data_IF_413997504735
#
_entry.id   IF_413997504735
#
_cell.length_a   1.000
_cell.length_b   1.000
_cell.length_c   1.000
_cell.angle_alpha   90.00
_cell.angle_beta   90.00
_cell.angle_gamma   90.00
#
_symmetry.space_group_name_H-M   'P 1'
#
loop_
_entity.id
_entity.type
_entity.pdbx_description
1 polymer ?
#
# COMPACT_ATOMS: atom_id res chain seq x y z
N UNK A 1 90.01 70.51 1.20
CA UNK A 1 88.67 69.53 2.04
C UNK A 1 87.62 69.56 0.68
N UNK A 2 88.38 68.36 -0.21
CA UNK A 2 87.38 67.86 -1.23
C UNK A 2 86.37 66.76 -0.87
N UNK A 3 87.03 65.88 0.40
CA UNK A 3 86.36 64.86 0.53
C UNK A 3 84.65 64.84 1.36
N UNK A 4 84.89 65.92 2.09
CA UNK A 4 83.13 65.81 2.31
C UNK A 4 81.93 66.28 1.64
N UNK A 5 82.69 66.72 0.11
CA UNK A 5 81.46 67.32 -0.76
C UNK A 5 81.00 66.09 -1.80
N UNK A 6 81.76 65.04 -1.82
CA UNK A 6 81.55 63.65 -2.68
C UNK A 6 80.56 62.63 -1.28
N UNK A 7 80.91 62.81 -0.15
CA UNK A 7 80.21 62.09 0.85
C UNK A 7 78.51 62.62 0.77
N UNK A 8 78.51 63.87 1.36
CA UNK A 8 77.07 65.00 1.16
C UNK A 8 76.50 64.49 -0.30
N UNK A 9 76.96 64.55 -1.21
CA UNK A 9 76.38 64.16 -2.71
C UNK A 9 76.16 62.47 -2.65
N UNK A 10 76.78 61.94 -2.34
CA UNK A 10 76.25 60.41 -2.18
C UNK A 10 75.45 60.08 -1.29
N UNK A 11 75.10 61.11 -0.09
CA UNK A 11 74.21 60.69 1.01
C UNK A 11 72.71 61.40 0.33
N UNK A 12 72.41 62.10 -0.48
CA UNK A 12 71.57 62.99 -1.21
C UNK A 12 71.08 62.25 -2.25
N UNK A 13 72.24 61.53 -3.09
CA UNK A 13 71.65 60.28 -4.03
C UNK A 13 70.58 59.07 -3.51
N UNK A 14 71.11 58.72 -2.54
CA UNK A 14 70.98 57.71 -1.41
C UNK A 14 69.27 58.01 -1.19
N UNK A 15 69.17 59.34 -0.46
CA UNK A 15 68.07 60.13 0.01
C UNK A 15 66.93 60.16 -1.05
N UNK A 16 67.64 60.67 -2.56
CA UNK A 16 66.67 60.80 -3.25
C UNK A 16 66.11 59.57 -4.15
N UNK A 17 67.25 58.61 -4.45
CA UNK A 17 66.50 57.00 -4.70
C UNK A 17 65.43 56.77 -3.70
N UNK A 18 65.66 56.38 -2.66
CA UNK A 18 64.92 56.25 -1.07
C UNK A 18 63.32 56.86 -1.24
N UNK A 19 63.53 58.37 -1.67
CA UNK A 19 62.42 59.32 -1.96
C UNK A 19 61.61 58.82 -2.45
N UNK A 20 62.49 58.55 -3.82
CA UNK A 20 61.52 57.85 -5.38
C UNK A 20 60.60 56.69 -5.49
N UNK A 21 61.68 55.80 -4.78
CA UNK A 21 61.21 54.35 -4.53
C UNK A 21 60.00 54.03 -3.31
N UNK A 22 60.03 55.13 -2.06
CA UNK A 22 58.87 55.27 -1.16
C UNK A 22 57.54 55.51 -2.21
N UNK A 23 58.17 56.89 -2.45
CA UNK A 23 56.84 57.30 -3.68
C UNK A 23 55.91 56.10 -4.89
N UNK A 24 57.11 55.82 -5.26
CA UNK A 24 56.60 54.81 -6.64
C UNK A 24 55.52 53.52 -5.80
N UNK A 25 56.29 53.24 -4.51
CA UNK A 25 55.40 52.09 -3.73
C UNK A 25 54.04 52.68 -3.00
N UNK A 26 54.25 53.97 -2.73
CA UNK A 26 52.94 54.55 -2.47
C UNK A 26 51.84 54.62 -3.46
N UNK A 27 52.28 55.13 -4.65
CA UNK A 27 51.34 54.56 -5.81
C UNK A 27 50.95 53.61 -6.08
N UNK A 28 52.08 52.46 -6.52
CA UNK A 28 51.38 51.19 -6.38
C UNK A 28 50.33 50.93 -5.37
N UNK A 29 50.68 51.01 -4.09
CA UNK A 29 50.02 51.03 -2.97
C UNK A 29 48.27 51.42 -2.98
N UNK A 30 48.10 52.72 -3.45
CA UNK A 30 46.84 53.29 -3.84
C UNK A 30 46.13 52.53 -5.36
N UNK A 31 46.93 52.57 -6.09
CA UNK A 31 46.38 51.76 -7.69
C UNK A 31 45.78 50.82 -6.55
N UNK A 32 46.44 49.44 -6.07
CA UNK A 32 45.92 48.33 -5.43
C UNK A 32 44.69 48.30 -4.71
N UNK A 33 44.67 49.54 -3.99
CA UNK A 33 43.33 50.06 -3.05
C UNK A 33 42.13 50.35 -3.64
N UNK A 34 42.48 51.11 -4.62
CA UNK A 34 41.51 51.73 -6.01
C UNK A 34 40.64 50.29 -6.27
N UNK A 35 41.47 49.64 -7.23
CA UNK A 35 41.06 48.43 -7.50
C UNK A 35 40.43 47.29 -6.98
N UNK A 36 40.72 47.14 -5.73
CA UNK A 36 40.07 47.08 -4.63
C UNK A 36 38.58 47.12 -4.08
N UNK A 37 38.75 48.21 -3.94
CA UNK A 37 37.26 48.93 -3.47
C UNK A 37 36.14 48.70 -4.94
N UNK A 38 36.90 48.97 -6.11
CA UNK A 38 36.20 48.74 -7.32
C UNK A 38 35.10 47.47 -7.05
N UNK A 39 36.24 46.16 -6.98
CA UNK A 39 35.75 44.66 -6.70
C UNK A 39 35.00 44.95 -5.57
N UNK A 40 35.29 45.09 -4.41
CA UNK A 40 34.16 45.34 -3.50
C UNK A 40 32.68 45.74 -3.78
N UNK A 41 32.53 47.03 -4.32
CA UNK A 41 31.78 48.16 -4.81
C UNK A 41 30.64 46.69 -5.59
N UNK A 42 31.29 46.04 -6.49
CA UNK A 42 30.98 45.09 -7.65
C UNK A 42 30.20 43.75 -6.72
N UNK A 43 31.18 43.09 -5.98
CA UNK A 43 30.74 42.06 -5.19
C UNK A 43 29.33 42.46 -4.14
N UNK A 44 28.76 43.54 -3.87
CA UNK A 44 28.13 43.86 -2.96
C UNK A 44 26.81 44.26 -3.36
N UNK A 45 27.10 45.00 -5.10
CA UNK A 45 25.84 44.64 -6.05
C UNK A 45 25.31 43.48 -6.18
N UNK A 46 26.61 42.02 -6.78
CA UNK A 46 25.88 41.04 -6.82
C UNK A 46 25.36 40.16 -5.61
N UNK A 47 25.38 40.62 -4.57
CA UNK A 47 24.93 40.10 -2.89
C UNK A 47 24.00 40.59 -3.46
N UNK A 48 24.10 41.87 -3.36
CA UNK A 48 21.68 42.42 -3.21
C UNK A 48 21.25 41.78 -4.51
N UNK A 49 21.88 41.19 -5.50
CA UNK A 49 21.14 40.91 -6.71
C UNK A 49 20.45 39.16 -6.08
N UNK A 50 21.52 38.29 -5.75
CA UNK A 50 21.33 37.29 -5.54
C UNK A 50 20.93 37.68 -3.95
N UNK A 51 20.26 38.51 -3.26
CA UNK A 51 19.13 38.57 -2.21
C UNK A 51 17.96 38.72 -2.68
N UNK A 52 17.79 39.83 -4.16
CA UNK A 52 16.86 39.62 -4.74
C UNK A 52 16.34 38.15 -5.77
N UNK A 53 17.07 37.89 -6.18
CA UNK A 53 16.95 36.26 -6.97
C UNK A 53 16.40 35.32 -5.57
N UNK A 54 17.27 35.09 -4.40
CA UNK A 54 16.60 34.36 -3.36
C UNK A 54 14.91 34.46 -2.64
N UNK A 55 14.62 35.66 -2.59
CA UNK A 55 13.20 35.82 -2.31
C UNK A 55 12.68 35.61 -3.77
N UNK A 56 12.67 36.37 -5.00
CA UNK A 56 11.69 35.40 -5.79
C UNK A 56 11.56 33.77 -5.99
N UNK A 57 12.92 33.36 -5.74
CA UNK A 57 12.67 31.65 -5.72
C UNK A 57 11.96 31.38 -4.19
N UNK A 58 11.51 32.42 -3.07
CA UNK A 58 11.17 31.48 -2.27
C UNK A 58 9.55 31.93 -2.72
N UNK A 59 9.36 32.78 -2.65
CA UNK A 59 8.02 33.05 -3.65
C UNK A 59 7.91 32.18 -4.39
N UNK A 60 8.29 31.73 -5.28
CA UNK A 60 7.63 30.75 -6.36
C UNK A 60 7.45 29.70 -5.47
N UNK A 61 8.63 28.90 -4.84
CA UNK A 61 8.72 28.05 -4.21
C UNK A 61 7.01 27.78 -2.96
N UNK A 62 7.00 28.92 -2.40
CA UNK A 62 5.44 28.98 -1.73
C UNK A 62 4.43 28.59 -2.62
N UNK A 63 4.30 29.27 -3.50
CA UNK A 63 2.93 29.19 -4.56
C UNK A 63 3.37 27.93 -5.32
N UNK A 64 4.28 27.48 -5.66
CA UNK A 64 4.21 25.77 -6.30
C UNK A 64 4.11 25.01 -5.19
N UNK A 65 4.08 25.02 -3.60
CA UNK A 65 3.52 24.23 -2.52
C UNK A 65 2.18 24.30 -2.55
N UNK A 66 1.45 25.84 -2.73
CA UNK A 66 0.35 25.62 -1.93
C UNK A 66 -0.35 25.12 -3.45
N UNK A 67 0.05 25.20 -4.72
CA UNK A 67 -0.66 24.50 -5.96
C UNK A 67 -0.50 22.94 -5.55
N UNK A 68 0.66 22.28 -5.29
CA UNK A 68 0.64 21.35 -5.60
C UNK A 68 -0.80 20.69 -4.11
N UNK A 69 -0.99 21.37 -3.26
CA UNK A 69 -1.79 20.90 -1.93
C UNK A 69 -2.94 20.94 -2.30
N UNK A 70 -3.08 21.83 -3.33
CA UNK A 70 -4.53 22.04 -4.19
C UNK A 70 -4.67 20.91 -4.99
N UNK A 71 -3.69 20.20 -5.79
CA UNK A 71 -4.13 19.25 -6.78
C UNK A 71 -4.19 18.39 -6.18
N UNK A 72 -3.45 17.70 -4.67
CA UNK A 72 -3.58 17.17 -4.16
C UNK A 72 -4.97 16.98 -3.45
N UNK A 73 -5.15 17.67 -3.12
CA UNK A 73 -7.04 18.01 -2.57
C UNK A 73 -7.82 17.40 -3.65
N UNK A 74 -7.79 18.17 -4.50
CA UNK A 74 -8.48 18.14 -5.70
C UNK A 74 -8.63 16.45 -6.31
N UNK A 75 -7.05 15.44 -6.72
CA UNK A 75 -7.14 14.22 -6.89
C UNK A 75 -7.84 13.82 -5.47
N UNK A 76 -7.73 13.38 -4.45
CA UNK A 76 -8.63 13.57 -3.62
C UNK A 76 -9.96 12.83 -3.28
N UNK A 77 -10.38 14.02 -3.94
CA UNK A 77 -12.07 14.26 -4.05
C UNK A 77 -12.23 13.48 -5.20
N UNK A 78 -11.72 13.74 -6.97
CA UNK A 78 -11.82 13.21 -7.64
C UNK A 78 -11.66 11.58 -7.27
N UNK A 79 -11.06 10.77 -6.63
CA UNK A 79 -10.45 9.78 -6.45
C UNK A 79 -11.57 9.20 -5.70
N UNK A 80 -12.33 9.74 -4.19
CA UNK A 80 -13.29 9.80 -3.91
C UNK A 80 -14.82 9.50 -4.24
N UNK A 81 -15.04 10.48 -5.68
CA UNK A 81 -16.17 10.60 -6.20
C UNK A 81 -16.24 9.38 -7.51
N UNK A 82 -15.00 9.00 -7.65
CA UNK A 82 -14.85 7.85 -8.90
C UNK A 82 -15.31 6.34 -7.71
N UNK A 83 -14.59 6.41 -6.69
CA UNK A 83 -14.78 4.86 -5.79
C UNK A 83 -16.80 4.67 -5.12
N UNK A 84 -16.98 5.98 -5.03
CA UNK A 84 -18.71 5.91 -4.90
C UNK A 84 -19.37 5.47 -6.26
N UNK A 85 -19.25 5.86 -7.28
CA UNK A 85 -19.76 5.69 -8.78
C UNK A 85 -19.49 4.21 -9.27
N UNK A 86 -18.10 3.73 -8.79
CA UNK A 86 -17.93 2.58 -8.71
C UNK A 86 -18.93 1.32 -8.02
N UNK A 87 -18.87 1.74 -6.26
CA UNK A 87 -19.88 1.65 -6.07
C UNK A 87 -21.65 1.10 -6.44
N UNK A 88 -21.74 2.49 -6.79
CA UNK A 88 -23.13 2.85 -7.19
C UNK A 88 -23.37 1.57 -8.55
N UNK A 89 -22.44 1.38 -9.51
CA UNK A 89 -22.40 0.97 -10.73
C UNK A 89 -22.77 -0.98 -10.57
N UNK A 90 -21.85 -1.25 -9.25
CA UNK A 90 -21.98 -2.46 -8.87
C UNK A 90 -23.30 -2.41 -8.05
N UNK A 91 -24.04 -1.58 -7.64
CA UNK A 91 -25.36 -2.20 -7.06
C UNK A 91 -26.17 -2.15 -7.55
N UNK A 92 -26.65 -1.03 -8.61
CA UNK A 92 -27.14 -1.10 -10.18
C UNK A 92 -27.16 -2.64 -10.79
N UNK A 93 -26.02 -2.92 -11.21
CA UNK A 93 -25.66 -4.36 -11.98
C UNK A 93 -25.85 -5.62 -11.14
N UNK A 94 -26.28 -5.37 -9.77
CA UNK A 94 -26.39 -6.67 -8.75
C UNK A 94 -27.35 -7.28 -8.83
N UNK A 95 -26.87 -8.82 -8.94
CA UNK A 95 -27.95 -10.32 -9.40
C UNK A 95 -27.87 -10.91 -8.12
N UNK A 96 -26.69 -11.03 -7.23
CA UNK A 96 -26.45 -11.48 -5.76
C UNK A 96 -25.29 -11.19 -5.46
N UNK A 97 -25.39 -11.75 -4.33
CA UNK A 97 -24.52 -11.21 -2.93
C UNK A 97 -24.42 -12.37 -1.88
N UNK A 98 -23.48 -12.71 -1.36
CA UNK A 98 -22.99 -13.34 -0.41
C UNK A 98 -21.57 -13.26 0.43
N UNK A 99 -22.01 -13.22 1.85
CA UNK A 99 -20.99 -12.82 2.33
C UNK A 99 -20.59 -13.98 3.52
N UNK A 100 -19.34 -13.85 3.66
CA UNK A 100 -18.61 -14.74 4.79
C UNK A 100 -17.03 -14.73 5.06
N UNK A 101 -16.54 -15.22 5.78
CA UNK A 101 -15.12 -15.04 6.47
C UNK A 101 -14.13 -15.91 5.97
N UNK A 102 -12.77 -15.32 5.62
CA UNK A 102 -11.84 -15.81 5.46
C UNK A 102 -10.59 -16.40 6.73
N UNK A 103 -10.57 -17.35 7.28
CA UNK A 103 -9.98 -17.51 8.22
C UNK A 103 -8.28 -17.29 7.87
N UNK A 104 -7.49 -16.34 8.28
CA UNK A 104 -5.94 -16.35 8.09
C UNK A 104 -4.85 -15.76 9.28
N UNK A 105 -3.64 -16.34 9.57
CA UNK A 105 -2.99 -16.27 10.39
C UNK A 105 -1.72 -14.83 9.94
N UNK A 106 -1.78 -14.38 11.33
CA UNK A 106 -0.67 -13.09 11.39
C UNK A 106 0.76 -14.02 11.79
N UNK A 107 1.76 -13.34 11.76
CA UNK A 107 2.99 -13.34 11.56
C UNK A 107 3.88 -14.18 12.92
N UNK A 108 2.78 -13.85 14.03
CA UNK A 108 2.40 -14.88 15.23
C UNK A 108 1.48 -16.08 15.35
N UNK A 109 1.49 -16.63 14.05
CA UNK A 109 0.25 -18.09 14.14
C UNK A 109 -0.81 -17.36 14.74
N UNK A 110 -1.19 -15.79 15.17
CA UNK A 110 -2.74 -15.94 15.46
C UNK A 110 -3.15 -15.84 14.65
N UNK A 111 -4.61 -16.39 14.72
CA UNK A 111 -5.87 -16.67 13.74
C UNK A 111 -6.28 -15.38 13.67
N UNK A 112 -7.15 -14.74 12.40
CA UNK A 112 -7.75 -13.52 12.15
C UNK A 112 -8.77 -14.30 11.27
N UNK A 113 -10.47 -13.52 11.58
CA UNK A 113 -11.22 -13.70 10.17
C UNK A 113 -10.86 -12.01 9.22
N UNK A 114 -11.04 -12.31 7.84
CA UNK A 114 -11.23 -11.61 6.92
C UNK A 114 -12.39 -11.50 6.56
N UNK A 115 -13.56 -10.58 6.39
CA UNK A 115 -14.18 -10.26 5.97
C UNK A 115 -14.09 -10.65 3.71
N UNK A 116 -14.92 -11.76 4.00
CA UNK A 116 -15.29 -12.04 2.73
C UNK A 116 -16.49 -12.26 1.94
N UNK A 117 -16.50 -11.21 0.70
CA UNK A 117 -17.62 -10.66 0.13
C UNK A 117 -17.65 -11.39 -1.51
N UNK A 118 -18.46 -11.94 -2.19
CA UNK A 118 -19.02 -12.14 -3.05
C UNK A 118 -19.63 -11.26 -3.78
N UNK A 119 -19.99 -10.49 -4.96
CA UNK A 119 -20.88 -9.57 -5.84
C UNK A 119 -20.98 -10.92 -7.05
N UNK A 120 -22.01 -11.00 -7.54
CA UNK A 120 -22.17 -11.93 -8.89
C UNK A 120 -23.10 -10.59 -9.85
N UNK A 121 -22.64 -9.41 -11.01
CA UNK A 121 -23.46 -8.32 -11.40
C UNK A 121 -23.53 -8.86 -12.88
N UNK A 122 -24.18 -8.02 -13.53
CA UNK A 122 -24.34 -8.40 -15.01
C UNK A 122 -23.22 -7.94 -15.14
N UNK A 123 -22.89 -9.01 -16.42
CA UNK A 123 -21.36 -8.76 -17.08
C UNK A 123 -20.81 -9.66 -18.32
N UNK A 124 -19.68 -9.90 -18.36
CA UNK A 124 -18.89 -10.79 -19.66
C UNK A 124 -18.45 -11.62 -19.47
N UNK A 125 -18.33 -12.22 -17.98
CA UNK A 125 -17.77 -13.47 -17.45
C UNK A 125 -16.46 -13.36 -16.74
N UNK A 126 -16.67 -12.19 -16.24
CA UNK A 126 -14.69 -11.29 -15.82
C UNK A 126 -14.78 -11.77 -14.15
N UNK A 127 -13.98 -12.28 -14.07
CA UNK A 127 -13.70 -12.66 -12.43
C UNK A 127 -12.32 -11.39 -12.10
N UNK A 128 -12.76 -10.77 -10.83
CA UNK A 128 -12.32 -10.30 -10.23
C UNK A 128 -11.74 -10.03 -9.00
N UNK A 129 -10.54 -10.46 -8.42
CA UNK A 129 -9.91 -10.40 -7.02
C UNK A 129 -9.67 -9.19 -6.46
N UNK A 130 -10.33 -8.86 -5.48
CA UNK A 130 -9.85 -7.64 -4.94
C UNK A 130 -9.34 -7.66 -3.79
N UNK A 131 -8.09 -7.62 -3.50
CA UNK A 131 -7.39 -7.65 -1.78
C UNK A 131 -6.99 -6.51 -1.30
N UNK A 132 -7.33 -6.47 0.08
CA UNK A 132 -6.97 -5.23 0.64
C UNK A 132 -6.52 -5.32 2.01
N UNK A 133 -5.40 -4.31 2.18
CA UNK A 133 -4.80 -4.64 3.98
C UNK A 133 -4.80 -6.09 4.45
N UNK A 134 -4.20 -6.72 3.83
CA UNK A 134 -3.25 -8.06 3.86
C UNK A 134 -2.41 -8.55 2.84
N UNK A 135 -1.18 -9.20 3.79
CA UNK A 135 -0.50 -9.79 2.30
C UNK A 135 -1.59 -11.18 1.93
N UNK A 136 -1.13 -11.80 1.15
CA UNK A 136 -1.47 -12.67 0.21
C UNK A 136 -0.66 -13.21 -0.89
N UNK A 137 -0.76 -14.80 -0.79
CA UNK A 137 0.17 -15.51 -1.47
C UNK A 137 0.00 -15.67 -3.23
N UNK A 138 0.84 -16.06 -3.75
CA UNK A 138 0.38 -16.19 -5.66
C UNK A 138 -0.45 -17.39 -5.91
N UNK A 139 -0.67 -18.16 -5.02
CA UNK A 139 -1.87 -19.22 -4.87
C UNK A 139 -3.29 -18.90 -4.73
N UNK A 140 -3.32 -17.11 -4.21
CA UNK A 140 -4.62 -16.64 -4.05
C UNK A 140 -5.83 -16.57 -5.23
N UNK A 141 -5.30 -16.08 -6.10
CA UNK A 141 -5.94 -16.25 -7.75
C UNK A 141 -6.40 -17.40 -8.05
N UNK A 142 -5.15 -18.32 -8.24
CA UNK A 142 -5.60 -19.74 -8.78
C UNK A 142 -6.55 -20.49 -7.89
N UNK A 143 -6.55 -20.41 -6.49
CA UNK A 143 -7.30 -20.84 -5.78
C UNK A 143 -8.55 -20.04 -5.56
N UNK A 144 -9.36 -18.92 -6.21
CA UNK A 144 -10.33 -18.50 -6.50
C UNK A 144 -11.00 -18.53 -7.92
N UNK A 145 -10.11 -18.40 -9.21
CA UNK A 145 -10.40 -19.29 -10.21
C UNK A 145 -11.05 -20.86 -9.42
N UNK A 146 -10.37 -21.76 -8.86
CA UNK A 146 -11.01 -23.06 -9.06
C UNK A 146 -12.37 -22.91 -8.00
N UNK A 147 -12.47 -22.24 -7.26
CA UNK A 147 -13.59 -21.69 -6.06
C UNK A 147 -14.75 -21.40 -7.17
N UNK A 148 -14.50 -20.72 -7.76
CA UNK A 148 -16.15 -20.40 -8.96
C UNK A 148 -16.15 -21.44 -9.80
N UNK A 149 -15.04 -21.82 -10.79
CA UNK A 149 -15.13 -23.14 -11.17
C UNK A 149 -15.99 -24.19 -10.59
N UNK A 150 -15.31 -24.65 -9.37
CA UNK A 150 -15.84 -25.56 -8.93
C UNK A 150 -17.49 -25.20 -7.92
N UNK A 151 -17.87 -23.94 -7.62
CA UNK A 151 -19.09 -23.00 -7.21
C UNK A 151 -20.35 -23.55 -9.02
N UNK A 152 -19.88 -23.42 -10.05
CA UNK A 152 -20.41 -23.37 -11.08
C UNK A 152 -21.22 -24.83 -11.41
N UNK A 153 -19.75 -25.24 -11.51
CA UNK A 153 -20.05 -26.95 -11.66
C UNK A 153 -20.98 -27.68 -9.93
N UNK A 154 -21.18 -27.15 -8.67
CA UNK A 154 -22.37 -27.62 -8.00
C UNK A 154 -23.56 -27.17 -8.27
N UNK A 155 -23.62 -25.76 -8.17
CA UNK A 155 -24.65 -24.97 -8.48
C UNK A 155 -25.72 -25.31 -10.35
N UNK A 156 -24.69 -25.83 -11.18
CA UNK A 156 -25.65 -25.94 -12.13
C UNK A 156 -25.27 -24.26 -13.02
N UNK A 157 -25.32 -22.96 -12.45
CA UNK A 157 -24.83 -21.58 -12.67
C UNK A 157 -24.44 -21.40 -14.03
N UNK A 158 -25.06 -20.40 -15.04
CA UNK A 158 -23.85 -20.29 -15.99
C UNK A 158 -23.31 -18.80 -15.29
N UNK A 159 -22.40 -18.25 -16.17
CA UNK A 159 -21.65 -17.33 -15.47
C UNK A 159 -21.15 -16.03 -17.26
N UNK A 160 -21.67 -16.60 -18.38
CA UNK A 160 -21.17 -15.52 -19.53
C UNK A 160 -21.15 -14.61 -19.69
N UNK A 161 -22.54 -14.35 -19.41
CA UNK A 161 -23.59 -12.76 -18.97
C UNK A 161 -22.94 -12.13 -17.56
N UNK A 162 -22.39 -12.88 -16.53
CA UNK A 162 -22.23 -12.24 -15.50
C UNK A 162 -20.82 -12.29 -15.01
N UNK A 163 -20.60 -11.05 -14.18
CA UNK A 163 -18.63 -10.82 -13.55
C UNK A 163 -18.95 -11.32 -12.08
N UNK A 164 -18.17 -12.11 -11.51
CA UNK A 164 -18.08 -12.58 -10.48
C UNK A 164 -16.93 -11.39 -9.58
N UNK A 165 -17.25 -10.61 -8.71
CA UNK A 165 -16.17 -10.11 -7.53
C UNK A 165 -16.18 -10.63 -6.66
N UNK A 166 -14.73 -10.71 -6.46
CA UNK A 166 -14.58 -11.30 -4.73
C UNK A 166 -14.17 -9.95 -4.07
N UNK A 167 -14.09 -9.49 -2.87
CA UNK A 167 -13.38 -8.72 -1.97
C UNK A 167 -12.99 -9.42 -0.66
N UNK A 168 -11.87 -9.81 -0.50
CA UNK A 168 -11.52 -10.06 0.49
C UNK A 168 -10.79 -8.92 1.23
N UNK A 169 -10.79 -8.21 2.07
CA UNK A 169 -10.51 -6.44 2.56
C UNK A 169 -10.95 -6.54 4.20
N UNK A 170 -9.65 -6.29 4.82
CA UNK A 170 -9.60 -6.29 6.51
C UNK A 170 -9.71 -5.16 6.79
N UNK A 171 -9.63 -4.78 8.00
CA UNK A 171 -9.42 -3.63 8.43
C UNK A 171 -7.91 -3.09 8.58
N UNK A 172 -7.47 -1.81 8.53
CA UNK A 172 -6.18 -1.08 8.33
C UNK A 172 -5.29 -1.81 9.05
N UNK A 173 -5.56 -1.72 10.62
CA UNK A 173 -5.20 -2.86 11.27
C UNK A 173 -4.23 -4.26 11.40
N UNK A 174 -4.38 -4.75 10.25
CA UNK A 174 -4.35 -6.37 10.37
C UNK A 174 -3.70 -6.31 8.90
N UNK A 175 -2.22 -5.67 8.84
CA UNK A 175 -1.75 -5.39 8.01
C UNK A 175 -0.73 -7.15 8.04
N UNK A 176 -0.29 -7.57 9.13
CA UNK A 176 0.31 -8.07 8.86
C UNK A 176 -0.33 -9.80 9.27
N UNK A 177 -1.26 -9.79 8.53
CA UNK A 177 -2.29 -11.29 8.16
C UNK A 177 -1.76 -11.83 7.02
N UNK A 178 -1.38 -12.97 7.15
CA UNK A 178 -1.19 -13.67 5.49
C UNK A 178 -2.57 -14.15 5.09
N UNK A 179 -3.39 -14.17 3.89
CA UNK A 179 -4.37 -14.86 3.38
C UNK A 179 -3.44 -15.84 2.34
N UNK A 180 -2.95 -16.65 2.64
CA UNK A 180 -3.19 -17.90 1.81
C UNK A 180 -4.29 -18.70 0.97
N UNK A 181 -3.97 -18.88 -0.53
CA UNK A 181 -4.88 -19.31 -1.16
C UNK A 181 -5.61 -20.71 -1.20
N UNK A 182 -4.59 -21.73 -0.45
CA UNK A 182 -4.76 -22.60 -0.14
C UNK A 182 -5.44 -23.24 0.80
N UNK A 183 -5.79 -22.00 1.85
CA UNK A 183 -7.06 -22.02 2.79
C UNK A 183 -7.97 -21.13 2.91
N UNK A 184 -8.17 -20.16 2.08
CA UNK A 184 -9.32 -19.48 1.41
C UNK A 184 -10.40 -20.06 0.78
N UNK A 185 -9.63 -21.51 -0.27
CA UNK A 185 -10.44 -21.90 -1.10
C UNK A 185 -12.25 -22.37 -1.23
N UNK A 186 -12.15 -23.05 0.19
CA UNK A 186 -13.16 -23.50 1.12
C UNK A 186 -14.52 -22.63 1.25
N UNK A 187 -13.74 -21.42 1.81
CA UNK A 187 -14.73 -20.49 2.07
C UNK A 187 -14.93 -19.23 0.86
N UNK A 188 -14.60 -19.33 -0.27
CA UNK A 188 -14.69 -18.47 -1.18
C UNK A 188 -15.55 -19.33 -1.95
N UNK A 189 -15.30 -20.95 -2.41
CA UNK A 189 -16.40 -21.42 -3.24
C UNK A 189 -17.67 -21.52 -2.49
N UNK A 190 -17.93 -21.83 -1.04
CA UNK A 190 -18.90 -21.84 -0.30
C UNK A 190 -20.01 -20.47 -0.24
N UNK A 191 -19.35 -19.29 -0.25
CA UNK A 191 -19.78 -17.64 -0.28
C UNK A 191 -19.98 -17.91 -1.90
N UNK A 192 -19.24 -18.15 -2.75
CA UNK A 192 -19.90 -18.85 -4.06
C UNK A 192 -21.00 -19.67 -4.77
N UNK A 193 -21.19 -20.29 -4.40
CA UNK A 193 -22.53 -21.46 -4.00
C UNK A 193 -23.52 -20.55 -3.90
N UNK A 194 -23.00 -19.49 -2.48
CA UNK A 194 -24.54 -18.66 -1.60
C UNK A 194 -25.56 -18.47 -2.68
N UNK A 195 -24.46 -16.99 -3.19
CA UNK A 195 -24.40 -16.31 -3.96
C UNK A 195 -25.47 -16.81 -5.02
N UNK A 196 -24.80 -17.69 -6.52
CA UNK A 196 -25.35 -18.59 -6.81
C UNK A 196 -26.49 -19.03 -7.02
N UNK A 197 -26.48 -19.31 -5.60
CA UNK A 197 -28.59 -20.26 -5.61
C UNK A 197 -29.04 -18.70 -4.79
N UNK A 198 -28.73 -17.34 -4.18
CA UNK A 198 -29.16 -16.63 -3.73
C UNK A 198 -30.01 -16.84 -2.15
N UNK A 199 -28.93 -17.62 -1.88
CA UNK A 199 -29.51 -17.84 0.08
C UNK A 199 -27.97 -17.24 0.41
N UNK A 200 -28.30 -17.14 1.61
CA UNK A 200 -27.31 -16.58 2.64
C UNK A 200 -26.47 -17.71 3.59
N UNK A 201 -25.52 -17.54 3.98
CA UNK A 201 -24.54 -18.05 4.68
C UNK A 201 -24.61 -18.20 6.26
N UNK A 202 -24.90 -19.42 7.03
CA UNK A 202 -25.11 -19.15 8.29
C UNK A 202 -23.53 -18.71 9.27
N UNK A 203 -23.90 -17.10 9.87
CA UNK A 203 -22.86 -16.61 10.02
C UNK A 203 -22.28 -17.58 11.14
N UNK A 204 -22.83 -18.57 12.07
CA UNK A 204 -22.61 -19.38 13.03
C UNK A 204 -21.46 -20.45 12.71
N UNK A 205 -21.49 -20.65 11.71
CA UNK A 205 -20.76 -21.66 10.94
C UNK A 205 -19.68 -21.25 10.10
N UNK A 206 -18.31 -21.78 10.22
CA UNK A 206 -17.35 -21.11 9.66
C UNK A 206 -16.53 -21.92 9.25
N UNK A 207 -15.51 -22.04 7.66
CA UNK A 207 -14.60 -23.46 7.48
C UNK A 207 -13.62 -22.75 7.20
N UNK A 208 -12.70 -23.51 6.61
CA UNK A 208 -11.61 -23.34 6.02
C UNK A 208 -10.85 -24.79 5.60
N UNK A 209 -10.26 -24.12 4.30
CA UNK A 209 -9.50 -25.96 3.81
C UNK A 209 -9.14 -25.21 2.22
N UNK A 210 -8.37 -26.03 1.53
CA UNK A 210 -8.05 -25.96 0.16
C UNK A 210 -9.37 -26.34 -0.94
N UNK A 211 -9.39 -26.08 -1.76
CA UNK A 211 -10.25 -26.30 -2.57
C UNK A 211 -9.99 -26.89 -3.90
N UNK A 212 -10.17 -28.18 -4.69
CA UNK A 212 -9.58 -29.10 -5.83
C UNK A 212 -10.93 -29.03 -6.49
N UNK A 213 -10.20 -28.87 -7.61
CA UNK A 213 -11.47 -28.89 -9.04
C UNK A 213 -11.90 -30.68 -9.14
N UNK A 214 -11.92 -31.37 -8.16
CA UNK A 214 -12.44 -32.69 -7.66
C UNK A 214 -13.86 -32.68 -6.61
N UNK A 215 -14.06 -31.20 -6.23
CA UNK A 215 -14.05 -30.62 -5.05
C UNK A 215 -14.46 -30.73 -3.66
N UNK A 216 -12.75 -32.13 -3.56
CA UNK A 216 -12.99 -32.05 -2.45
C UNK A 216 -11.59 -30.96 -1.71
N UNK A 217 -12.46 -30.46 -0.20
CA UNK A 217 -11.65 -29.90 0.72
C UNK A 217 -10.25 -30.39 1.19
N UNK A 218 -9.02 -29.56 0.89
CA UNK A 218 -7.65 -30.02 1.20
C UNK A 218 -6.99 -29.47 2.42
N UNK A 219 -6.40 -30.09 2.72
CA UNK A 219 -5.91 -29.90 4.45
C UNK A 219 -4.93 -28.29 4.28
N UNK A 220 -4.83 -27.92 5.60
CA UNK A 220 -4.47 -26.30 5.70
C UNK A 220 -3.11 -26.52 6.58
N UNK A 221 -2.39 -25.34 6.76
CA UNK A 221 -1.58 -25.12 8.63
C UNK A 221 -2.47 -23.71 8.87
N UNK A 222 -1.93 -23.95 10.45
CA UNK A 222 -3.11 -23.42 11.40
C UNK A 222 -4.21 -23.88 12.12
N UNK A 223 -4.43 -25.30 11.85
CA UNK A 223 -6.03 -25.36 12.20
C UNK A 223 -6.49 -25.07 13.63
N UNK A 224 -5.74 -25.44 13.96
CA UNK A 224 -5.94 -25.17 15.80
C UNK A 224 -6.11 -23.64 15.53
N UNK A 225 -5.28 -22.46 15.35
CA UNK A 225 -5.37 -21.34 15.52
C UNK A 225 -6.29 -20.35 15.02
N UNK A 226 -7.13 -20.81 13.56
CA UNK A 226 -8.15 -20.72 12.94
C UNK A 226 -9.04 -21.41 13.79
N UNK A 227 -9.23 -22.01 14.26
CA UNK A 227 -10.58 -22.83 14.88
C UNK A 227 -10.51 -21.79 16.25
N UNK A 228 -9.60 -21.67 17.19
CA UNK A 228 -9.69 -20.36 18.18
C UNK A 228 -9.79 -19.19 17.61
N UNK A 229 -9.57 -18.70 16.73
CA UNK A 229 -9.89 -17.57 15.84
C UNK A 229 -11.57 -17.25 15.52
N UNK A 230 -12.28 -18.71 15.03
CA UNK A 230 -13.98 -18.67 14.84
C UNK A 230 -14.09 -19.30 16.32
N UNK A 231 -13.86 -19.37 17.52
CA UNK A 231 -14.51 -19.28 18.73
C UNK A 231 -14.66 -18.02 19.07
N UNK A 232 -13.26 -17.00 19.03
CA UNK A 232 -13.16 -15.77 19.57
C UNK A 232 -14.52 -15.27 18.75
N UNK A 233 -14.52 -15.33 17.22
CA UNK A 233 -15.76 -14.52 17.16
C UNK A 233 -17.28 -14.85 17.48
N UNK A 234 -17.54 -16.24 17.76
CA UNK A 234 -18.27 -16.84 18.37
C UNK A 234 -19.10 -17.54 17.72
N UNK A 235 -18.56 -18.54 16.38
CA UNK A 235 -18.91 -19.90 16.06
C UNK A 235 -18.93 -20.73 16.42
N UNK A 236 -20.48 -21.56 16.16
CA UNK A 236 -20.64 -22.70 16.88
C UNK A 236 -20.21 -23.79 16.45
N UNK A 237 -19.99 -23.97 14.87
CA UNK A 237 -19.40 -25.04 14.45
C UNK A 237 -18.22 -24.52 13.38
N UNK A 238 -16.77 -24.93 13.45
CA UNK A 238 -16.11 -25.09 12.71
C UNK A 238 -15.58 -26.03 11.44
N UNK A 239 -16.13 -26.05 10.32
CA UNK A 239 -15.85 -27.02 9.64
C UNK A 239 -14.18 -27.09 9.02
N UNK A 240 -13.41 -28.39 9.21
CA UNK A 240 -12.35 -28.85 9.15
C UNK A 240 -12.30 -29.71 7.44
N UNK A 241 -10.76 -29.93 6.69
CA UNK A 241 -10.73 -30.75 6.13
C UNK A 241 -10.66 -32.18 7.24
N UNK A 242 -11.21 -33.52 5.98
CA UNK A 242 -11.02 -34.52 6.50
C UNK A 242 -9.25 -35.31 7.14
N UNK A 243 -9.87 -35.87 8.66
CA UNK A 243 -8.52 -36.07 9.34
C UNK A 243 -7.69 -35.04 9.77
N UNK A 244 -8.08 -33.60 10.21
CA UNK A 244 -8.02 -32.50 11.03
C UNK A 244 -8.46 -32.09 12.30
N UNK A 245 -9.79 -32.88 11.98
CA UNK A 245 -10.48 -32.56 13.90
C UNK A 245 -9.38 -32.79 15.13
N UNK A 246 -8.38 -33.81 14.72
CA UNK A 246 -7.41 -34.25 15.84
C UNK A 246 -6.28 -32.95 16.03
N UNK A 247 -5.89 -32.32 14.67
CA UNK A 247 -5.21 -31.16 15.41
C UNK A 247 -5.53 -30.30 15.89
N UNK A 248 -7.00 -29.76 15.84
CA UNK A 248 -7.27 -28.56 16.24
C UNK A 248 -7.42 -28.89 17.93
N UNK A 249 -7.60 -30.25 18.14
CA UNK A 249 -7.97 -30.72 19.80
C UNK A 249 -9.47 -29.73 20.49
N UNK A 250 -9.57 -30.41 21.92
CA UNK A 250 -10.40 -29.74 22.31
C UNK A 250 -10.45 -28.25 22.92
N UNK A 251 -11.04 -27.59 22.35
CA UNK A 251 -11.10 -26.21 22.22
C UNK A 251 -12.29 -24.96 22.69
N UNK A 252 -13.73 -26.20 22.70
CA UNK A 252 -15.02 -25.22 23.38
C UNK A 252 -15.53 -24.92 22.29
N UNK A 253 -15.12 -25.44 20.82
CA UNK A 253 -16.09 -25.29 19.66
C UNK A 253 -16.84 -26.56 18.91
N UNK A 254 -17.72 -27.14 18.47
CA UNK A 254 -17.58 -27.69 17.46
C UNK A 254 -16.90 -28.07 16.25
N UNK A 255 -16.28 -29.07 16.30
CA UNK A 255 -15.32 -29.26 14.82
C UNK A 255 -15.97 -30.41 14.30
N UNK A 256 -16.27 -30.13 13.06
CA UNK A 256 -16.57 -31.07 12.10
C UNK A 256 -15.89 -31.28 10.69
N UNK A 257 -15.42 -32.46 10.14
CA UNK A 257 -14.86 -32.74 9.08
C UNK A 257 -15.27 -33.14 8.47
N UNK A 258 -15.59 -32.01 6.86
CA UNK A 258 -15.91 -32.00 5.67
C UNK A 258 -15.17 -32.62 4.30
N UNK A 259 -15.44 -33.62 3.41
CA UNK A 259 -14.53 -34.35 2.62
C UNK A 259 -14.78 -33.30 1.46
N UNK A 260 -15.72 -32.91 1.41
CA UNK A 260 -16.12 -32.43 -0.52
C UNK A 260 -16.99 -30.89 -0.01
N UNK A 261 -16.82 -29.71 -0.31
CA UNK A 261 -17.67 -28.82 -0.91
C UNK A 261 -19.41 -28.56 -0.82
N UNK A 262 -19.88 -29.79 -1.29
CA UNK A 262 -21.41 -30.10 -1.19
C UNK A 262 -21.83 -31.08 0.22
N UNK A 263 -20.70 -31.40 1.25
CA UNK A 263 -20.59 -31.71 2.70
C UNK A 263 -21.06 -30.66 3.17
N UNK A 264 -19.98 -29.81 2.98
CA UNK A 264 -19.90 -28.34 3.58
C UNK A 264 -21.14 -27.80 3.60
N UNK A 265 -21.46 -27.07 2.47
CA UNK A 265 -23.04 -26.73 2.37
C UNK A 265 -23.81 -27.28 2.62
N UNK A 266 -23.93 -28.27 3.16
CA UNK A 266 -25.33 -28.79 3.82
C UNK A 266 -25.23 -27.61 5.08
N UNK A 267 -24.25 -28.13 6.23
CA UNK A 267 -24.20 -27.20 7.36
C UNK A 267 -24.56 -25.65 7.32
N UNK A 268 -23.74 -24.59 6.25
CA UNK A 268 -23.43 -23.47 6.40
C UNK A 268 -24.69 -22.96 5.35
N UNK A 269 -25.27 -23.51 4.39
CA UNK A 269 -26.25 -22.65 3.93
C UNK A 269 -27.30 -22.82 4.30
N UNK A 270 -28.00 -21.78 5.07
CA UNK A 270 -29.40 -21.18 5.14
C UNK A 270 -30.54 -22.06 4.14
N UNK A 271 -31.35 -22.93 4.65
CA UNK A 271 -32.30 -23.64 4.07
C UNK A 271 -33.89 -22.78 4.20
N UNK A 272 -34.15 -22.47 2.89
CA UNK A 272 -35.37 -21.33 2.59
C UNK A 272 -36.70 -22.26 3.14
#
# INVERSE_FOLDING_TARGET
MPYNNRLLKTIITILLILLISSSSFLYLSIKEIKTKDETVSSLKDLTEKQKERISELERSNDNLQLNLSRKEELLKNETQTRQRYEEELINLAMVAKSESWVLALDDNDKGNLIPLEIIIKSGRGDLFLNVANVLFDETLQSSAQTAIKVAREVTGTSLVDKDVLIYIKAPVDTRDTTVSGGSAGSAITLAAIAAMQGKTLRDDVLITGSIREDHSIGRIGGAKEKALAAKQYGAVLFLVPTGQKSEVGEIGIEIMEVRTIEDAARYSIQSS
#
